data_IF_099156369471
#
_entry.id   IF_099156369471
#
_cell.length_a   1.000
_cell.length_b   1.000
_cell.length_c   1.000
_cell.angle_alpha   90.00
_cell.angle_beta   90.00
_cell.angle_gamma   90.00
#
_symmetry.space_group_name_H-M   'P 1'
#
loop_
_entity.id
_entity.type
_entity.pdbx_description
1 polymer ?
#
# COMPACT_ATOMS: atom_id res chain seq x y z
N UNK A 1 73.18 -66.65 -17.89
CA UNK A 1 71.75 -65.72 -17.07
C UNK A 1 70.25 -66.83 -18.31
N UNK A 2 69.50 -67.95 -17.23
CA UNK A 2 68.29 -68.45 -18.25
C UNK A 2 67.66 -67.77 -18.32
N UNK A 3 66.60 -68.12 -19.41
CA UNK A 3 65.03 -66.96 -20.09
C UNK A 3 64.63 -67.03 -18.68
N UNK A 4 64.15 -68.07 -18.08
CA UNK A 4 63.34 -67.97 -16.86
C UNK A 4 63.65 -67.27 -15.96
N UNK A 5 65.13 -66.91 -15.40
CA UNK A 5 65.03 -65.88 -14.88
C UNK A 5 64.72 -64.34 -14.94
N UNK A 6 64.97 -64.06 -16.04
CA UNK A 6 64.64 -62.65 -16.64
C UNK A 6 63.31 -62.46 -16.83
N UNK A 7 62.52 -63.19 -16.52
CA UNK A 7 60.76 -63.30 -16.79
C UNK A 7 60.28 -63.39 -15.79
N UNK A 8 60.86 -64.13 -14.84
CA UNK A 8 60.53 -63.58 -13.37
C UNK A 8 60.87 -62.79 -12.76
N UNK A 9 61.73 -61.87 -12.92
CA UNK A 9 62.09 -60.62 -13.07
C UNK A 9 61.33 -60.03 -13.46
N UNK A 10 60.86 -60.22 -14.80
CA UNK A 10 59.67 -58.66 -15.13
C UNK A 10 58.26 -59.35 -14.54
N UNK A 11 58.02 -60.12 -13.86
CA UNK A 11 56.79 -60.28 -13.52
C UNK A 11 56.81 -59.68 -12.03
N UNK A 12 57.69 -59.82 -11.30
CA UNK A 12 58.20 -59.23 -9.95
C UNK A 12 57.82 -57.36 -10.23
N UNK A 13 58.49 -57.25 -11.27
CA UNK A 13 58.87 -55.70 -11.51
C UNK A 13 57.68 -55.08 -11.99
N UNK A 14 56.72 -55.99 -12.67
CA UNK A 14 55.32 -55.75 -13.01
C UNK A 14 54.22 -55.42 -12.10
N UNK A 15 54.82 -56.27 -11.05
CA UNK A 15 53.38 -56.50 -9.63
C UNK A 15 53.93 -55.88 -8.65
N UNK A 16 55.41 -55.35 -8.17
CA UNK A 16 55.53 -54.41 -7.57
C UNK A 16 55.23 -52.88 -8.08
N UNK A 17 55.84 -52.42 -9.14
CA UNK A 17 56.01 -51.26 -9.65
C UNK A 17 54.65 -50.91 -10.45
N UNK A 18 54.24 -51.22 -11.50
CA UNK A 18 53.35 -51.04 -12.44
C UNK A 18 51.78 -51.12 -11.88
N UNK A 19 51.77 -52.70 -11.17
CA UNK A 19 50.39 -52.56 -10.27
C UNK A 19 49.97 -52.18 -9.38
N UNK A 20 51.33 -51.54 -8.55
CA UNK A 20 51.38 -50.19 -7.32
C UNK A 20 50.63 -49.40 -7.88
N UNK A 21 51.80 -48.66 -9.21
CA UNK A 21 51.43 -47.06 -9.23
C UNK A 21 49.92 -47.31 -9.98
N UNK A 22 49.78 -48.16 -10.83
CA UNK A 22 48.09 -48.43 -11.48
C UNK A 22 47.07 -47.98 -10.51
N UNK A 23 47.11 -48.83 -9.12
CA UNK A 23 46.13 -48.95 -8.30
C UNK A 23 46.40 -47.36 -7.40
N UNK A 24 47.56 -47.29 -6.94
CA UNK A 24 47.82 -45.49 -6.69
C UNK A 24 47.12 -44.23 -7.17
N UNK A 25 47.37 -44.79 -8.65
CA UNK A 25 46.74 -43.79 -9.88
C UNK A 25 45.26 -43.86 -9.85
N UNK A 26 44.61 -44.90 -9.90
CA UNK A 26 42.91 -45.45 -9.79
C UNK A 26 42.39 -44.36 -8.11
N UNK A 27 42.98 -45.02 -7.13
CA UNK A 27 42.76 -44.37 -6.17
C UNK A 27 42.72 -42.88 -5.63
N UNK A 28 44.00 -42.03 -6.45
CA UNK A 28 44.19 -40.64 -6.25
C UNK A 28 43.34 -40.10 -7.12
N UNK A 29 42.82 -40.30 -8.48
CA UNK A 29 41.86 -40.06 -9.19
C UNK A 29 40.37 -40.48 -8.57
N UNK A 30 40.11 -41.65 -8.01
CA UNK A 30 38.96 -41.77 -7.05
C UNK A 30 38.39 -40.74 -6.18
N UNK A 31 39.93 -41.03 -5.71
CA UNK A 31 39.79 -39.71 -3.98
C UNK A 31 39.33 -37.89 -4.12
N UNK A 32 39.67 -37.82 -6.02
CA UNK A 32 39.70 -36.43 -6.10
C UNK A 32 38.45 -36.35 -6.98
N UNK A 33 37.67 -37.55 -7.40
CA UNK A 33 36.43 -37.48 -7.72
C UNK A 33 34.95 -37.33 -6.77
N UNK A 34 35.39 -38.63 -5.76
CA UNK A 34 34.19 -38.39 -4.98
C UNK A 34 33.56 -37.16 -4.12
N UNK A 35 34.90 -36.21 -3.80
CA UNK A 35 34.27 -34.85 -2.98
C UNK A 35 33.12 -34.33 -3.88
N UNK A 36 34.00 -34.28 -5.35
CA UNK A 36 33.16 -33.41 -6.09
C UNK A 36 31.65 -33.55 -6.51
N UNK A 37 31.46 -35.80 -7.09
CA UNK A 37 30.02 -35.84 -6.73
C UNK A 37 29.35 -35.92 -5.17
N UNK A 38 29.93 -35.54 -4.51
CA UNK A 38 29.74 -35.48 -3.25
C UNK A 38 29.27 -34.02 -3.22
N UNK A 39 29.48 -32.98 -3.82
CA UNK A 39 28.80 -31.41 -3.91
C UNK A 39 28.34 -31.53 -4.77
N UNK A 40 28.29 -32.16 -5.49
CA UNK A 40 26.96 -31.91 -6.91
C UNK A 40 25.43 -32.69 -6.35
N UNK A 41 25.77 -33.66 -6.07
CA UNK A 41 24.26 -34.35 -5.16
C UNK A 41 24.17 -33.77 -3.96
N UNK A 42 24.62 -32.96 -2.77
CA UNK A 42 24.32 -32.05 -2.44
C UNK A 42 23.55 -30.92 -2.88
N UNK A 43 24.20 -29.98 -3.71
CA UNK A 43 23.27 -29.14 -5.20
C UNK A 43 21.98 -29.50 -5.68
N UNK A 44 22.19 -30.71 -5.93
CA UNK A 44 20.68 -30.78 -6.79
C UNK A 44 19.94 -31.46 -5.45
N UNK A 45 20.35 -32.19 -4.66
CA UNK A 45 18.99 -32.30 -3.26
C UNK A 45 18.33 -30.40 -2.84
N UNK A 46 19.39 -29.80 -2.70
CA UNK A 46 19.25 -28.56 -2.47
C UNK A 46 18.09 -28.11 -3.39
N UNK A 47 18.37 -27.70 -4.55
CA UNK A 47 18.00 -27.52 -5.51
C UNK A 47 16.44 -28.00 -5.73
N UNK A 48 15.92 -29.53 -5.64
CA UNK A 48 14.77 -29.97 -5.43
C UNK A 48 14.14 -29.74 -4.17
N UNK A 49 14.34 -29.64 -2.90
CA UNK A 49 14.00 -29.31 -1.72
C UNK A 49 13.69 -27.99 -1.91
N UNK A 50 14.23 -27.13 -2.51
CA UNK A 50 13.94 -25.80 -3.09
C UNK A 50 12.70 -25.69 -3.74
N UNK A 51 12.85 -26.56 -4.93
CA UNK A 51 11.52 -26.64 -6.09
C UNK A 51 10.64 -26.70 -5.11
N UNK A 52 10.30 -28.14 -5.12
CA UNK A 52 9.29 -28.47 -3.60
C UNK A 52 8.51 -27.87 -3.05
N UNK A 53 9.53 -26.90 -2.30
CA UNK A 53 8.80 -25.78 -1.06
C UNK A 53 8.29 -24.28 -2.42
N UNK A 54 8.93 -24.08 -3.50
CA UNK A 54 8.11 -23.10 -4.61
C UNK A 54 6.96 -23.90 -5.07
N UNK A 55 6.85 -25.00 -5.42
CA UNK A 55 5.35 -25.52 -5.41
C UNK A 55 4.38 -25.59 -4.57
N UNK A 56 5.21 -26.02 -3.28
CA UNK A 56 4.04 -26.08 -2.34
C UNK A 56 3.46 -24.21 -1.99
N UNK A 57 4.33 -23.67 -1.73
CA UNK A 57 3.89 -22.09 -1.94
C UNK A 57 2.83 -21.36 -3.18
N UNK A 58 3.20 -22.14 -4.25
CA UNK A 58 2.45 -21.36 -5.42
C UNK A 58 0.56 -21.95 -5.01
N UNK A 59 0.92 -23.32 -5.03
CA UNK A 59 -0.59 -24.18 -4.34
C UNK A 59 -1.37 -23.83 -3.35
N UNK A 60 -0.33 -23.34 -2.57
CA UNK A 60 -1.10 -22.80 -1.29
C UNK A 60 -1.29 -21.40 -1.26
N UNK A 61 -0.87 -20.72 -2.22
CA UNK A 61 -1.42 -19.00 -2.82
C UNK A 61 -2.70 -19.20 -3.88
N UNK A 62 -2.35 -19.98 -4.73
CA UNK A 62 -3.84 -20.34 -5.38
C UNK A 62 -4.86 -20.72 -4.63
N UNK A 63 -4.52 -21.89 -3.70
CA UNK A 63 -5.91 -22.08 -2.80
C UNK A 63 -6.56 -21.21 -2.38
N UNK A 64 -5.30 -20.29 -1.64
CA UNK A 64 -5.53 -19.03 -0.41
C UNK A 64 -6.36 -18.01 -1.58
N UNK A 65 -6.10 -17.39 -2.96
CA UNK A 65 -6.46 -16.82 -3.76
C UNK A 65 -7.92 -17.40 -4.10
N UNK A 66 -7.84 -18.76 -4.36
CA UNK A 66 -9.36 -19.45 -4.68
C UNK A 66 -10.27 -19.29 -3.77
N UNK A 67 -10.11 -18.93 -2.45
CA UNK A 67 -11.56 -19.50 -1.20
C UNK A 67 -11.56 -17.52 -0.99
N UNK A 68 -10.00 -16.63 -0.79
CA UNK A 68 -10.28 -15.30 -0.76
C UNK A 68 -10.98 -14.59 -1.39
N UNK A 69 -10.76 -14.92 -3.33
CA UNK A 69 -11.76 -14.32 -4.18
C UNK A 69 -12.35 -14.89 -4.74
N UNK A 70 -14.18 -13.68 -4.19
CA UNK A 70 -15.18 -13.80 -4.61
C UNK A 70 -15.57 -14.41 -5.82
N UNK A 71 -15.00 -15.38 -6.29
CA UNK A 71 -15.17 -16.20 -7.55
C UNK A 71 -16.46 -16.81 -7.80
N UNK A 72 -17.29 -17.38 -6.39
CA UNK A 72 -18.92 -18.00 -6.18
C UNK A 72 -19.58 -16.92 -6.06
N UNK A 73 -19.01 -15.51 -5.92
CA UNK A 73 -20.50 -14.53 -5.62
C UNK A 73 -21.03 -14.20 -7.10
N UNK A 74 -22.18 -14.44 -6.37
CA UNK A 74 -23.80 -14.41 -7.23
C UNK A 74 -23.51 -12.81 -8.34
N UNK A 75 -23.15 -12.12 -7.29
CA UNK A 75 -22.97 -10.79 -7.88
C UNK A 75 -21.88 -10.20 -8.87
N UNK A 76 -20.76 -10.71 -8.42
CA UNK A 76 -19.82 -10.93 -9.68
C UNK A 76 -19.81 -11.30 -10.69
N UNK A 77 -20.61 -12.71 -10.57
CA UNK A 77 -20.95 -13.56 -11.83
C UNK A 77 -21.96 -12.79 -12.50
N UNK A 78 -22.81 -12.21 -11.98
CA UNK A 78 -23.86 -11.17 -12.87
C UNK A 78 -22.95 -10.12 -13.09
N UNK A 79 -22.02 -9.63 -12.70
CA UNK A 79 -21.59 -7.92 -12.83
C UNK A 79 -20.47 -8.53 -14.50
N UNK A 80 -19.93 -9.82 -14.52
CA UNK A 80 -19.05 -10.28 -15.49
C UNK A 80 -20.12 -10.06 -16.76
N UNK A 81 -21.40 -11.06 -16.29
CA UNK A 81 -21.93 -10.54 -18.08
C UNK A 81 -21.89 -8.99 -18.87
N UNK A 82 -21.94 -8.23 -17.86
CA UNK A 82 -21.50 -6.76 -18.63
C UNK A 82 -20.41 -6.60 -20.03
N UNK A 83 -19.75 -7.88 -19.96
CA UNK A 83 -18.52 -7.69 -20.80
C UNK A 83 -18.76 -8.13 -22.52
N UNK A 84 -19.17 -7.10 -23.17
CA UNK A 84 -19.67 -7.45 -24.33
C UNK A 84 -19.16 -8.80 -25.42
N UNK A 85 -17.88 -8.99 -24.81
CA UNK A 85 -17.18 -10.82 -25.09
C UNK A 85 -17.88 -11.68 -24.95
N UNK A 86 -18.43 -11.96 -24.13
CA UNK A 86 -19.84 -13.26 -24.03
C UNK A 86 -20.93 -12.52 -23.86
N UNK A 87 -21.23 -11.55 -24.70
CA UNK A 87 -22.43 -11.51 -25.27
C UNK A 87 -22.86 -12.38 -26.75
N UNK A 88 -23.99 -12.90 -26.36
CA UNK A 88 -25.03 -14.08 -27.50
C UNK A 88 -24.55 -15.14 -26.78
N UNK A 89 -24.08 -15.77 -25.82
CA UNK A 89 -24.06 -16.95 -24.41
C UNK A 89 -25.34 -16.82 -23.62
N UNK A 90 -25.85 -17.76 -23.88
CA UNK A 90 -27.04 -17.99 -23.08
C UNK A 90 -27.23 -18.11 -21.19
N UNK A 91 -25.67 -18.56 -20.94
CA UNK A 91 -25.28 -17.94 -19.54
C UNK A 91 -25.58 -16.33 -19.38
N UNK A 92 -24.56 -15.38 -20.48
CA UNK A 92 -24.71 -14.36 -20.08
C UNK A 92 -26.19 -13.42 -19.88
N UNK A 93 -26.89 -13.88 -21.14
CA UNK A 93 -28.43 -13.69 -20.59
C UNK A 93 -29.20 -13.38 -18.85
N UNK A 94 -28.78 -14.95 -19.22
CA UNK A 94 -29.37 -15.23 -17.48
C UNK A 94 -28.75 -14.43 -16.48
N UNK A 95 -27.48 -14.11 -16.80
CA UNK A 95 -26.51 -13.71 -15.53
C UNK A 95 -26.87 -11.64 -15.61
N UNK A 96 -26.88 -11.66 -16.78
CA UNK A 96 -27.78 -10.02 -17.19
C UNK A 96 -29.58 -10.01 -16.74
N UNK A 97 -30.22 -11.14 -16.31
CA UNK A 97 -31.29 -10.85 -15.71
C UNK A 97 -31.17 -10.77 -14.42
N UNK A 98 -30.04 -11.47 -13.41
CA UNK A 98 -29.78 -11.79 -12.34
C UNK A 98 -29.50 -10.24 -11.56
N UNK A 99 -28.41 -9.71 -12.89
CA UNK A 99 -27.94 -8.24 -12.90
C UNK A 99 -28.97 -7.17 -12.40
N UNK A 100 -29.87 -7.33 -13.49
CA UNK A 100 -31.13 -6.80 -13.32
C UNK A 100 -32.22 -6.91 -11.88
N UNK A 101 -32.08 -7.67 -11.64
CA UNK A 101 -32.90 -8.37 -10.27
C UNK A 101 -32.38 -7.57 -9.66
N UNK A 102 -30.99 -7.57 -9.16
CA UNK A 102 -30.33 -7.08 -8.16
C UNK A 102 -30.17 -5.37 -8.42
N UNK A 103 -30.42 -4.71 -9.20
CA UNK A 103 -30.58 -3.07 -9.26
C UNK A 103 -31.81 -3.11 -9.64
N UNK A 104 -33.13 -3.82 -9.17
CA UNK A 104 -34.28 -3.55 -9.76
C UNK A 104 -34.63 -1.71 -9.69
N UNK A 105 -34.01 -1.40 -8.77
CA UNK A 105 -34.26 0.59 -8.15
C UNK A 105 -33.78 0.93 -9.56
N UNK A 106 -33.07 0.39 -10.65
CA UNK A 106 -32.48 2.04 -11.70
C UNK A 106 -33.51 1.16 -12.61
N UNK A 107 -34.03 0.08 -12.49
CA UNK A 107 -35.24 0.18 -14.09
C UNK A 107 -36.73 0.60 -14.17
N UNK A 108 -36.45 1.40 -15.24
CA UNK A 108 -38.31 1.84 -15.20
C UNK A 108 -39.06 1.11 -15.13
N UNK A 109 -40.72 1.38 -14.81
CA UNK A 109 -41.55 0.48 -14.06
C UNK A 109 -42.19 -0.57 -15.29
N UNK A 110 -41.93 0.53 -15.72
CA UNK A 110 -42.70 0.43 -17.26
C UNK A 110 -42.15 -0.65 -18.46
N UNK A 111 -40.97 -0.74 -18.11
CA UNK A 111 -39.79 -1.31 -18.99
C UNK A 111 -40.06 -3.27 -19.31
N UNK A 112 -39.57 -3.58 -20.07
CA UNK A 112 -39.74 -5.18 -20.10
C UNK A 112 -38.13 -5.11 -20.15
N UNK A 113 -37.49 -5.37 -19.64
CA UNK A 113 -36.11 -5.53 -19.29
C UNK A 113 -35.81 -6.78 -19.72
N UNK A 114 -36.21 -8.03 -19.72
CA UNK A 114 -36.16 -9.33 -20.04
C UNK A 114 -36.10 -9.28 -21.45
N UNK A 115 -37.23 -9.05 -22.55
CA UNK A 115 -37.04 -8.61 -23.85
C UNK A 115 -36.03 -7.80 -24.40
N UNK A 116 -35.37 -6.66 -23.89
CA UNK A 116 -34.17 -5.57 -23.86
C UNK A 116 -33.24 -6.77 -23.79
N UNK A 117 -32.97 -7.56 -22.74
CA UNK A 117 -32.21 -8.47 -22.92
C UNK A 117 -31.80 -9.47 -23.86
N UNK A 118 -32.77 -10.42 -24.03
CA UNK A 118 -32.82 -11.04 -25.33
C UNK A 118 -32.36 -10.49 -26.60
N UNK A 119 -32.90 -9.20 -27.21
CA UNK A 119 -32.97 -8.39 -28.50
C UNK A 119 -31.24 -7.95 -28.13
N UNK A 120 -30.95 -7.63 -27.05
CA UNK A 120 -29.45 -7.46 -26.55
C UNK A 120 -28.30 -8.58 -27.33
N UNK A 121 -29.15 -9.24 -26.82
CA UNK A 121 -28.25 -10.43 -27.30
C UNK A 121 -28.00 -11.05 -28.81
N UNK A 122 -28.87 -10.65 -29.30
CA UNK A 122 -29.37 -11.56 -30.94
C UNK A 122 -28.90 -10.01 -31.52
N UNK A 123 -28.86 -8.92 -31.12
CA UNK A 123 -28.54 -8.08 -32.24
C UNK A 123 -27.04 -7.98 -32.98
N UNK A 124 -27.42 -8.45 -34.42
CA UNK A 124 -26.39 -8.56 -35.45
C UNK A 124 -25.67 -7.30 -35.55
N UNK A 125 -26.42 -5.55 -35.52
CA UNK A 125 -26.19 -4.69 -35.76
C UNK A 125 -25.26 -3.85 -35.05
N UNK A 126 -24.62 -4.36 -33.49
CA UNK A 126 -23.75 -3.59 -32.44
C UNK A 126 -22.97 -3.96 -33.09
N UNK A 127 -21.99 -3.11 -32.94
CA UNK A 127 -20.42 -2.50 -32.98
C UNK A 127 -19.81 -3.98 -32.32
N UNK A 128 -19.01 -4.49 -33.02
CA UNK A 128 -18.10 -5.99 -32.54
C UNK A 128 -17.10 -5.31 -31.71
N UNK A 129 -17.30 -6.24 -30.83
CA UNK A 129 -15.93 -5.52 -29.66
C UNK A 129 -14.69 -6.32 -29.92
N UNK A 130 -13.30 -5.64 -29.70
CA UNK A 130 -12.15 -6.93 -30.34
C UNK A 130 -11.53 -6.86 -28.16
N UNK A 131 -10.95 -7.67 -28.53
CA UNK A 131 -10.33 -7.93 -27.43
C UNK A 131 -8.88 -6.37 -26.94
N UNK A 132 -9.20 -5.83 -26.59
CA UNK A 132 -8.45 -4.54 -26.04
C UNK A 132 -8.75 -3.25 -26.06
N UNK A 133 -10.52 -3.24 -26.57
CA UNK A 133 -10.81 -2.21 -26.20
C UNK A 133 -12.12 -1.73 -25.22
N UNK A 134 -11.93 -0.47 -24.79
CA UNK A 134 -12.78 0.02 -23.46
C UNK A 134 -13.87 -0.73 -23.38
N UNK A 135 -14.55 -1.55 -22.73
CA UNK A 135 -15.85 -1.98 -22.31
C UNK A 135 -16.53 -0.09 -22.18
N UNK A 136 -15.95 0.26 -20.80
CA UNK A 136 -17.13 1.11 -20.77
C UNK A 136 -17.13 2.24 -21.97
N UNK A 137 -15.99 2.61 -22.73
CA UNK A 137 -16.34 3.24 -23.82
C UNK A 137 -17.46 2.82 -25.10
N UNK A 138 -17.37 1.45 -25.04
CA UNK A 138 -18.08 0.90 -26.21
C UNK A 138 -19.77 0.55 -25.36
N UNK A 139 -19.81 0.68 -24.59
CA UNK A 139 -21.44 0.58 -23.71
C UNK A 139 -21.63 2.17 -24.20
N UNK A 140 -21.00 3.35 -23.31
CA UNK A 140 -21.21 4.60 -23.43
C UNK A 140 -21.79 4.78 -25.19
N UNK A 141 -20.45 4.08 -26.41
CA UNK A 141 -21.82 4.65 -27.64
C UNK A 141 -22.81 3.61 -28.15
N UNK A 142 -23.30 2.61 -27.32
CA UNK A 142 -24.59 2.05 -27.39
C UNK A 142 -25.51 2.63 -26.41
N UNK A 143 -24.78 3.24 -25.33
CA UNK A 143 -25.82 3.88 -24.71
C UNK A 143 -26.46 5.51 -25.34
N UNK A 144 -25.51 6.01 -26.11
CA UNK A 144 -25.67 6.98 -27.10
C UNK A 144 -26.89 6.92 -28.44
N UNK A 145 -26.57 5.81 -29.13
CA UNK A 145 -27.87 5.35 -29.63
C UNK A 145 -29.10 5.09 -28.95
N UNK A 146 -29.36 5.43 -27.75
CA UNK A 146 -30.74 5.20 -27.39
C UNK A 146 -31.36 3.43 -27.53
N UNK A 147 -30.24 2.85 -27.44
CA UNK A 147 -30.86 1.69 -27.93
C UNK A 147 -30.89 0.87 -26.36
N UNK A 148 -32.50 -0.16 -25.85
CA UNK A 148 -32.14 -0.58 -24.88
C UNK A 148 -32.11 0.49 -23.45
N UNK A 149 -33.37 1.39 -23.05
CA UNK A 149 -33.06 2.25 -22.15
C UNK A 149 -32.74 2.17 -21.01
N UNK A 150 -33.75 0.66 -20.46
CA UNK A 150 -33.65 -0.10 -19.00
C UNK A 150 -32.22 -0.95 -18.78
N UNK A 151 -31.72 -1.87 -19.78
CA UNK A 151 -30.59 -2.07 -19.87
C UNK A 151 -29.26 -1.06 -19.46
N UNK A 152 -29.42 -0.13 -20.60
CA UNK A 152 -28.41 0.79 -20.28
C UNK A 152 -28.51 1.46 -18.63
N UNK A 153 -29.84 1.65 -18.21
CA UNK A 153 -29.71 2.24 -17.01
C UNK A 153 -28.74 0.88 -16.01
N UNK A 154 -28.98 -0.36 -16.16
CA UNK A 154 -28.74 -1.37 -15.06
C UNK A 154 -27.23 -1.15 -15.15
N UNK A 155 -26.88 -0.94 -16.59
CA UNK A 155 -25.21 -0.88 -16.97
C UNK A 155 -24.69 0.04 -16.57
N UNK A 156 -24.96 1.17 -16.41
CA UNK A 156 -24.63 2.55 -16.09
C UNK A 156 -24.33 2.29 -14.54
N UNK A 157 -25.37 2.23 -14.05
CA UNK A 157 -24.92 1.18 -12.57
C UNK A 157 -24.25 0.61 -11.97
N UNK A 158 -24.38 -0.81 -12.51
CA UNK A 158 -22.80 -1.23 -12.55
C UNK A 158 -21.84 -1.17 -12.73
N UNK A 159 -21.29 -0.29 -13.97
CA UNK A 159 -20.17 0.56 -14.61
C UNK A 159 -19.62 1.24 -13.49
N UNK A 160 -20.81 2.13 -13.27
CA UNK A 160 -20.32 3.46 -11.43
C UNK A 160 -19.95 2.60 -11.05
N UNK A 161 -20.09 1.72 -10.32
CA UNK A 161 -19.34 0.89 -9.03
C UNK A 161 -17.48 1.09 -9.41
N UNK A 162 -17.26 0.82 -10.52
CA UNK A 162 -15.72 -0.13 -10.45
C UNK A 162 -15.09 1.37 -11.56
N UNK A 163 -14.96 2.05 -10.31
CA UNK A 163 -14.08 3.30 -11.06
C UNK A 163 -13.07 3.41 -9.92
N UNK A 164 -12.28 2.00 -10.23
CA UNK A 164 -10.70 2.18 -9.80
C UNK A 164 -9.72 2.90 -10.25
N UNK A 165 -8.65 2.86 -9.74
CA UNK A 165 -7.07 3.42 -9.19
C UNK A 165 -7.31 4.28 -8.33
N UNK A 166 -8.95 4.84 -8.62
CA UNK A 166 -8.72 6.30 -7.64
C UNK A 166 -9.11 5.95 -6.42
N UNK A 167 -9.68 5.18 -6.06
CA UNK A 167 -10.11 4.69 -4.42
C UNK A 167 -9.10 3.60 -3.72
N UNK A 168 -8.13 2.96 -4.33
CA UNK A 168 -6.88 2.15 -4.31
C UNK A 168 -5.54 3.96 -3.67
N UNK A 169 -5.57 4.38 -4.51
CA UNK A 169 -4.84 5.76 -4.35
C UNK A 169 -4.95 6.27 -2.67
N UNK A 170 -6.44 6.40 -2.63
CA UNK A 170 -7.10 7.34 -1.68
C UNK A 170 -6.67 6.12 -0.02
N UNK A 171 -6.87 4.49 0.00
CA UNK A 171 -6.40 3.92 1.04
C UNK A 171 -4.94 3.66 0.69
N UNK A 172 -4.07 4.39 0.58
CA UNK A 172 -2.25 4.04 0.28
C UNK A 172 -2.21 5.41 1.17
N UNK A 173 -2.86 6.51 0.68
CA UNK A 173 -2.66 7.94 1.07
C UNK A 173 -2.94 7.76 2.69
N UNK A 174 -4.50 7.27 2.40
CA UNK A 174 -4.91 7.10 4.18
C UNK A 174 -3.73 6.12 5.08
N UNK A 175 -3.06 4.78 4.52
CA UNK A 175 -2.19 4.37 5.06
C UNK A 175 -1.32 5.27 5.51
N UNK A 176 -0.90 6.15 5.21
CA UNK A 176 0.08 7.24 5.54
C UNK A 176 -0.51 8.43 6.75
N UNK A 177 -1.67 8.49 7.01
CA UNK A 177 -2.50 9.45 7.63
C UNK A 177 -3.18 8.41 9.19
N UNK A 178 -2.58 7.43 8.96
CA UNK A 178 -3.53 6.15 10.37
C UNK A 178 -2.15 5.64 10.88
N UNK A 179 -1.16 6.05 10.27
CA UNK A 179 0.68 5.30 10.73
C UNK A 179 0.80 6.43 11.86
N UNK A 180 0.96 6.35 12.86
CA UNK A 180 1.30 7.90 13.56
C UNK A 180 3.27 8.18 13.65
N UNK A 181 3.70 7.41 12.47
CA UNK A 181 4.50 8.20 12.36
C UNK A 181 4.72 9.30 10.73
N UNK A 182 3.73 8.55 10.16
CA UNK A 182 3.71 9.59 8.84
C UNK A 182 2.37 10.99 9.38
N UNK A 183 2.58 11.33 8.93
CA UNK A 183 1.70 12.66 8.68
C UNK A 183 0.41 13.20 9.52
N UNK A 184 0.69 13.85 10.42
CA UNK A 184 -0.22 14.61 11.52
C UNK A 184 -1.19 15.11 11.28
N UNK A 185 -2.13 14.56 9.75
CA UNK A 185 -3.45 14.61 8.99
C UNK A 185 -4.57 14.22 9.54
N UNK A 186 -5.36 15.55 10.13
CA UNK A 186 -7.14 14.88 10.30
C UNK A 186 -7.84 14.15 9.36
N UNK A 187 -8.36 13.25 9.69
CA UNK A 187 -9.44 12.14 8.36
C UNK A 187 -10.30 13.19 8.00
N UNK A 188 -11.15 14.53 8.58
CA UNK A 188 -11.85 15.69 7.95
C UNK A 188 -11.28 16.20 6.91
N UNK A 189 -10.19 16.22 7.38
CA UNK A 189 -9.40 17.70 6.43
C UNK A 189 -8.49 16.78 5.18
N UNK A 190 -8.38 15.37 5.24
CA UNK A 190 -8.07 14.43 4.60
C UNK A 190 -9.35 14.30 3.43
N UNK A 191 -10.24 13.33 4.05
CA UNK A 191 -11.51 13.73 2.90
C UNK A 191 -12.08 14.96 2.12
N UNK A 192 -11.83 16.10 2.66
CA UNK A 192 -12.09 17.30 1.57
C UNK A 192 -10.80 17.42 1.04
N UNK A 193 -9.58 17.35 0.81
CA UNK A 193 -8.40 17.33 0.08
C UNK A 193 -8.99 16.41 -1.15
N UNK A 194 -9.39 14.93 -0.53
CA UNK A 194 -9.80 13.89 -1.57
C UNK A 194 -10.91 14.36 -2.48
N UNK A 195 -11.74 14.74 -2.03
CA UNK A 195 -12.99 15.36 -2.49
C UNK A 195 -12.92 16.40 -3.68
N UNK A 196 -12.23 17.40 -2.96
CA UNK A 196 -11.52 18.36 -4.12
C UNK A 196 -10.67 17.64 -5.12
N UNK A 197 -9.78 16.86 -4.60
CA UNK A 197 -9.26 16.26 -6.06
C UNK A 197 -10.00 15.32 -6.73
N UNK A 198 -10.98 14.87 -6.19
CA UNK A 198 -11.65 13.79 -6.97
C UNK A 198 -12.26 14.69 -8.13
N UNK A 199 -13.05 15.86 -7.53
CA UNK A 199 -13.88 17.02 -8.17
C UNK A 199 -12.66 17.63 -9.19
N UNK A 200 -11.91 18.18 -9.44
CA UNK A 200 -10.78 18.19 -10.48
C UNK A 200 -11.06 17.24 -11.79
N UNK A 201 -10.36 16.39 -10.93
CA UNK A 201 -10.09 15.19 -11.65
C UNK A 201 -11.26 14.28 -12.53
N UNK A 202 -11.97 14.84 -11.78
CA UNK A 202 -13.79 14.23 -13.01
C UNK A 202 -14.00 15.06 -13.93
N UNK A 203 -13.54 16.21 -13.93
CA UNK A 203 -13.84 17.20 -14.58
C UNK A 203 -12.62 17.59 -15.87
N UNK A 204 -11.65 16.71 -15.57
CA UNK A 204 -10.31 17.20 -16.25
C UNK A 204 -9.87 18.11 -16.50
N UNK A 205 -9.91 19.08 -15.39
CA UNK A 205 -9.50 20.49 -14.45
C UNK A 205 -7.87 20.17 -13.84
N UNK A 206 -7.28 21.13 -14.27
CA UNK A 206 -6.30 21.32 -13.60
C UNK A 206 -6.62 22.10 -12.25
N UNK A 207 -6.19 21.95 -10.49
CA UNK A 207 -6.22 23.27 -9.86
C UNK A 207 -6.03 25.08 -10.25
N UNK A 208 -5.10 24.71 -11.34
CA UNK A 208 -4.98 26.05 -11.81
C UNK A 208 -6.12 26.64 -12.70
N UNK A 209 -6.38 25.55 -13.52
CA UNK A 209 -7.51 25.78 -14.52
C UNK A 209 -8.66 26.58 -13.71
N UNK A 210 -8.95 25.45 -12.68
CA UNK A 210 -10.75 25.91 -11.66
C UNK A 210 -10.18 27.21 -10.72
N UNK A 211 -9.10 27.58 -10.43
CA UNK A 211 -8.70 28.66 -9.59
C UNK A 211 -7.93 29.83 -10.47
N UNK A 212 -8.07 29.80 -11.54
CA UNK A 212 -7.37 30.85 -12.99
C UNK A 212 -7.95 31.72 -12.35
N UNK A 213 -7.82 33.10 -12.50
CA UNK A 213 -8.52 34.54 -12.35
C UNK A 213 -8.18 35.18 -14.04
N UNK A 214 -8.97 35.54 -14.42
CA UNK A 214 -9.19 35.77 -16.04
C UNK A 214 -8.25 36.97 -15.56
N UNK A 215 -8.25 37.69 -14.58
CA UNK A 215 -7.07 38.89 -14.45
C UNK A 215 -6.46 38.85 -13.02
N UNK A 216 -5.01 38.10 -12.61
CA UNK A 216 -4.77 37.65 -11.20
C UNK A 216 -4.34 39.10 -10.62
N UNK A 217 -4.30 40.33 -11.22
CA UNK A 217 -4.02 41.55 -10.43
C UNK A 217 -5.65 42.53 -10.22
N UNK A 218 -6.56 41.92 -10.89
CA UNK A 218 -7.67 43.33 -10.94
C UNK A 218 -9.02 42.28 -11.72
N UNK A 219 -8.56 41.07 -11.47
CA UNK A 219 -10.16 40.24 -11.28
C UNK A 219 -10.55 40.57 -9.64
N UNK A 220 -12.52 40.35 -10.08
CA UNK A 220 -13.32 40.17 -9.09
C UNK A 220 -12.33 38.75 -7.95
N UNK A 221 -12.44 39.29 -6.47
CA UNK A 221 -11.74 38.64 -5.72
C UNK A 221 -13.37 37.95 -5.21
N UNK A 222 -13.48 36.46 -4.67
CA UNK A 222 -14.35 36.11 -4.03
C UNK A 222 -14.43 36.59 -2.71
N UNK A 223 -15.22 37.45 -2.48
CA UNK A 223 -15.39 38.06 -0.80
C UNK A 223 -15.71 36.75 -0.10
N UNK A 224 -16.53 35.67 -0.35
CA UNK A 224 -16.90 34.59 0.39
C UNK A 224 -15.87 33.88 0.65
N UNK A 225 -15.18 33.11 -0.15
CA UNK A 225 -13.58 32.23 -0.40
C UNK A 225 -12.43 33.22 0.29
N UNK A 226 -12.64 34.42 0.46
CA UNK A 226 -11.44 34.75 1.41
C UNK A 226 -11.89 35.35 2.82
N UNK A 227 -13.14 35.52 3.31
CA UNK A 227 -13.68 35.77 4.34
C UNK A 227 -13.79 33.79 5.05
N UNK A 228 -13.93 32.76 4.41
CA UNK A 228 -13.59 31.26 4.96
C UNK A 228 -12.04 30.79 4.99
N UNK A 229 -11.01 31.56 4.49
CA UNK A 229 -10.15 31.25 4.49
C UNK A 229 -9.06 31.63 5.73
N UNK A 230 -9.62 32.86 5.85
CA UNK A 230 -9.18 33.75 7.01
C UNK A 230 -9.82 33.10 8.39
N UNK A 231 -10.89 32.73 8.39
CA UNK A 231 -11.47 32.44 9.54
C UNK A 231 -11.40 30.81 9.73
N UNK A 232 -10.98 30.11 8.56
CA UNK A 232 -10.88 28.77 8.91
C UNK A 232 -9.82 28.07 9.96
N UNK A 233 -8.37 28.81 10.18
CA UNK A 233 -7.60 28.70 11.51
C UNK A 233 -7.92 28.69 12.80
N UNK A 234 -9.30 29.94 12.67
CA UNK A 234 -9.75 30.46 13.95
C UNK A 234 -10.63 28.91 14.22
N UNK A 235 -11.31 28.79 13.15
CA UNK A 235 -12.48 27.47 13.45
C UNK A 235 -11.47 26.02 13.62
N UNK A 236 -10.46 25.88 13.17
CA UNK A 236 -10.15 24.45 13.42
C UNK A 236 -9.51 24.77 14.88
N UNK A 237 -8.54 26.00 15.46
CA UNK A 237 -8.16 26.52 16.91
C UNK A 237 -9.82 25.71 17.67
N UNK A 238 -10.87 26.16 17.47
CA UNK A 238 -11.87 25.87 18.04
C UNK A 238 -12.03 24.49 18.42
N UNK A 239 -12.28 24.06 17.20
CA UNK A 239 -12.73 22.23 17.24
C UNK A 239 -11.62 21.28 17.61
N UNK A 240 -10.25 21.76 17.43
CA UNK A 240 -9.28 21.15 18.55
C UNK A 240 -9.50 21.43 20.13
N UNK A 241 -9.78 22.31 20.41
CA UNK A 241 -10.14 22.55 21.64
C UNK A 241 -11.31 22.22 22.53
N UNK A 242 -12.37 22.02 21.96
CA UNK A 242 -13.64 21.11 21.45
C UNK A 242 -13.50 19.85 22.15
N UNK A 243 -12.24 19.14 20.77
CA UNK A 243 -12.08 17.80 20.63
C UNK A 243 -11.52 17.35 22.03
N UNK A 244 -10.12 18.26 22.18
CA UNK A 244 -9.51 17.91 23.98
C UNK A 244 -10.20 18.19 24.93
N UNK A 245 -11.84 18.85 25.10
CA UNK A 245 -11.97 18.65 25.93
C UNK A 245 -13.05 17.31 26.19
N UNK A 246 -13.61 17.08 25.13
CA UNK A 246 -14.82 15.88 24.77
C UNK A 246 -13.70 14.45 24.99
N UNK A 247 -12.60 14.74 24.56
CA UNK A 247 -11.40 13.83 25.19
C UNK A 247 -11.49 13.23 26.34
N UNK A 248 -11.10 14.75 27.29
CA UNK A 248 -11.54 14.97 29.16
C UNK A 248 -12.70 14.40 29.34
N UNK A 249 -13.62 14.78 29.13
CA UNK A 249 -15.04 14.11 29.36
C UNK A 249 -15.12 12.61 29.68
N UNK A 250 -14.57 11.55 28.28
CA UNK A 250 -14.78 10.39 28.02
C UNK A 250 -13.46 9.41 28.65
N UNK A 251 -12.47 10.38 29.00
CA UNK A 251 -11.73 9.75 29.43
C UNK A 251 -12.21 9.73 31.22
N UNK A 252 -12.77 10.95 31.84
CA UNK A 252 -13.62 10.71 32.84
C UNK A 252 -14.34 9.82 33.17
N UNK A 253 -15.70 9.68 31.53
CA UNK A 253 -16.85 8.74 31.63
C UNK A 253 -16.12 7.12 32.11
N UNK A 254 -14.88 6.80 31.31
CA UNK A 254 -14.15 5.47 30.91
C UNK A 254 -13.85 5.08 31.84
N UNK A 255 -13.32 5.96 32.98
CA UNK A 255 -12.23 5.67 34.55
C UNK A 255 -11.08 5.21 33.84
N UNK A 256 -10.29 5.54 32.46
CA UNK A 256 -9.02 5.34 31.49
C UNK A 256 -8.80 6.63 32.33
N UNK A 257 -7.82 5.99 33.41
CA UNK A 257 -6.68 7.37 33.84
C UNK A 257 -5.55 6.98 32.49
N UNK A 258 -4.79 8.78 32.05
CA UNK A 258 -3.36 8.01 31.31
C UNK A 258 -2.96 6.86 32.21
N UNK A 259 -2.62 5.83 32.77
CA UNK A 259 -2.03 5.46 33.32
C UNK A 259 -1.42 4.46 31.83
N UNK A 260 -1.10 4.69 30.82
CA UNK A 260 0.41 3.99 29.99
C UNK A 260 1.60 4.92 30.56
N UNK A 261 2.53 3.79 31.33
CA UNK A 261 3.38 4.16 32.26
C UNK A 261 4.34 4.72 31.50
N UNK A 262 4.16 5.08 30.14
CA UNK A 262 5.02 5.52 29.45
C UNK A 262 5.11 7.54 28.74
N UNK A 263 3.93 7.67 29.02
CA UNK A 263 3.18 9.55 28.83
C UNK A 263 3.58 9.93 30.12
N UNK A 264 2.88 9.10 31.53
CA UNK A 264 3.06 10.00 32.64
C UNK A 264 4.95 10.11 33.38
N UNK A 265 5.61 9.26 33.06
CA UNK A 265 7.42 8.96 32.84
C UNK A 265 8.03 9.96 32.11
N UNK A 266 7.06 10.51 31.26
CA UNK A 266 8.11 11.65 30.25
C UNK A 266 7.38 12.79 30.71
N UNK A 267 6.41 13.20 31.20
CA UNK A 267 6.16 14.05 31.73
C UNK A 267 6.84 14.77 33.21
N UNK A 268 6.50 13.92 33.64
CA UNK A 268 7.55 13.94 35.41
C UNK A 268 8.96 14.11 34.70
N UNK A 269 9.74 13.26 34.04
CA UNK A 269 10.79 14.06 33.34
C UNK A 269 10.94 15.21 32.76
N UNK A 270 9.99 15.73 31.87
CA UNK A 270 9.83 16.78 31.57
C UNK A 270 9.99 17.82 32.29
N UNK A 271 9.27 18.10 33.64
CA UNK A 271 9.23 18.65 34.50
C UNK A 271 10.21 18.71 35.33
N UNK A 272 10.90 17.73 36.03
CA UNK A 272 12.49 17.21 36.36
C UNK A 272 13.67 18.73 35.68
N UNK A 273 14.03 17.91 34.48
CA UNK A 273 14.59 19.13 33.72
C UNK A 273 13.82 20.23 33.73
N UNK A 274 13.15 20.73 33.34
CA UNK A 274 12.67 22.12 33.68
C UNK A 274 13.44 22.27 35.02
N UNK A 275 13.27 21.70 36.38
CA UNK A 275 13.04 22.34 37.75
C UNK A 275 14.97 22.42 37.53
N UNK A 276 15.85 20.95 36.63
CA UNK A 276 17.27 21.41 36.78
C UNK A 276 17.91 22.22 36.22
N UNK A 277 17.19 22.64 34.88
CA UNK A 277 17.22 23.87 34.39
C UNK A 277 17.26 24.99 34.63
N UNK A 278 16.00 25.36 35.63
CA UNK A 278 16.32 26.67 36.62
C UNK A 278 17.14 26.22 37.61
N UNK A 279 17.46 25.66 38.02
CA UNK A 279 18.49 25.55 39.68
C UNK A 279 20.04 25.88 39.13
N UNK A 280 20.41 25.35 37.35
CA UNK A 280 21.10 25.78 36.77
C UNK A 280 21.43 26.75 36.73
N UNK A 281 20.26 27.53 36.32
CA UNK A 281 20.57 28.89 35.71
C UNK A 281 20.55 29.56 37.30
N UNK A 282 19.73 29.74 38.35
CA UNK A 282 20.53 29.90 39.71
C UNK A 282 21.26 29.81 40.01
N UNK A 283 22.04 28.61 40.12
CA UNK A 283 23.35 28.46 40.46
C UNK A 283 24.44 29.40 39.75
N UNK A 284 24.03 29.23 38.28
CA UNK A 284 24.95 30.47 37.19
C UNK A 284 25.02 32.10 37.99
N UNK A 285 24.00 32.38 38.21
CA UNK A 285 23.36 33.67 38.82
C UNK A 285 24.23 33.89 40.21
N UNK A 286 23.90 33.02 41.41
CA UNK A 286 24.82 33.46 42.66
C UNK A 286 26.13 32.97 42.45
N UNK A 287 27.21 32.65 41.29
CA UNK A 287 28.33 32.40 40.95
C UNK A 287 29.19 33.39 40.41
N UNK A 288 27.95 34.09 39.61
CA UNK A 288 28.20 35.62 39.10
C UNK A 288 28.23 36.72 39.99
N UNK A 289 27.35 36.69 40.94
CA UNK A 289 27.37 37.50 42.01
C UNK A 289 28.67 37.17 42.99
N UNK A 290 28.68 36.22 43.26
CA UNK A 290 30.27 35.90 44.09
C UNK A 290 31.49 36.26 43.63
N UNK A 291 31.70 36.13 42.17
CA UNK A 291 32.57 36.94 41.52
C UNK A 291 32.45 38.40 41.66
N UNK A 292 31.63 39.14 41.44
CA UNK A 292 31.15 40.43 41.15
C UNK A 292 31.78 40.87 42.81
N UNK A 293 31.28 40.47 43.66
CA UNK A 293 31.60 40.63 45.32
C UNK A 293 33.25 40.60 45.33
N UNK A 294 33.79 39.64 44.70
CA UNK A 294 35.26 39.14 44.77
C UNK A 294 36.60 40.57 44.42
N UNK A 295 35.65 40.94 43.02
CA UNK A 295 35.75 42.00 41.93
C UNK A 295 36.06 43.15 43.14
N UNK A 296 34.84 43.69 43.46
CA UNK A 296 34.76 44.73 44.37
C UNK A 296 35.60 44.83 45.55
N UNK A 297 35.43 43.52 46.25
CA UNK A 297 36.59 43.26 47.55
C UNK A 297 38.09 43.66 47.13
N UNK A 298 38.41 43.46 46.03
CA UNK A 298 39.84 43.36 45.10
C UNK A 298 39.81 44.90 44.93
N UNK A 299 39.05 45.18 44.45
CA UNK A 299 39.04 47.53 44.08
C UNK A 299 39.32 47.57 45.47
N UNK A 300 38.25 47.56 46.18
CA UNK A 300 38.31 48.06 48.05
C UNK A 300 39.63 47.72 48.57
N UNK A 301 40.32 46.90 48.38
CA UNK A 301 41.33 46.48 48.98
C UNK A 301 42.92 47.50 48.39
N UNK A 302 42.82 47.80 46.58
CA UNK A 302 43.40 48.13 46.13
C UNK A 302 43.29 49.96 46.55
N UNK A 303 42.23 50.18 46.60
CA UNK A 303 41.95 52.02 47.22
C UNK A 303 42.25 51.75 48.83
N UNK A 304 42.87 51.08 49.65
CA UNK A 304 42.92 51.36 50.80
C UNK A 304 44.27 51.10 51.20
N UNK A 305 45.20 50.98 49.28
CA UNK A 305 46.48 50.76 49.84
C UNK A 305 47.50 51.72 49.12
N UNK A 306 46.87 52.95 48.36
CA UNK A 306 46.70 54.08 47.81
C UNK A 306 46.67 55.20 49.23
#
# INVERSE_FOLDING_TARGET
MTDLGKERKRRVVKKIWFESEKVELHLSVYLGVLPILKEYVMVFQVIKDFLEKVIKAYVACGKYMQVKLPLKSKTLQALSSIDPVVRGHSEAGTQLRQLAGIMKHLVPQESDITQEIIRYNVDSTLAQYREGDNMVMWWAHLMSTGKYPALSGVIRGAVSIFHGPMVESSFNLMGDIIDSKSANMNISTFDAIQTAKYYMKSRGMTATMMFKREEEKFGPVDRKLCQNMRAAGGRDKAQRAERLLERRRRQVEYGCSKTCGSAQNKRTAQEEEKEERLRHAAKQRNAARRRALEILQGKAKKMKKC
#
